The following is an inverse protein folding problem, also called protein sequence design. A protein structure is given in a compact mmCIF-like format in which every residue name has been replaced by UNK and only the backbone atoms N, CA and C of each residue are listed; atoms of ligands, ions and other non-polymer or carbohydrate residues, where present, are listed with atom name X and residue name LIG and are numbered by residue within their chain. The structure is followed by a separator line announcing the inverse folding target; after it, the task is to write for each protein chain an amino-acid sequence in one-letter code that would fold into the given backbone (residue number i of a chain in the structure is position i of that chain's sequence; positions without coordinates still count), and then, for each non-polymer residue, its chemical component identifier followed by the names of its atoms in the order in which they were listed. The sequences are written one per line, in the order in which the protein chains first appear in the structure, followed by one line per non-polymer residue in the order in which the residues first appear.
data_IF_443713886271
#
_entry.id   IF_443713886271
#
_cell.length_a   1.000
_cell.length_b   1.000
_cell.length_c   1.000
_cell.angle_alpha   90.00
_cell.angle_beta   90.00
_cell.angle_gamma   90.00
#
_symmetry.space_group_name_H-M   'P 1'
#
loop_
_entity.id
_entity.type
_entity.pdbx_description
1 polymer ?
#
# COMPACT_ATOMS: atom_id res chain seq x y z
N UNK A 1 10.74 21.08 -23.50
CA UNK A 1 11.13 21.42 -22.40
C UNK A 1 12.03 19.33 -22.63
N UNK A 2 13.18 18.89 -22.46
CA UNK A 2 14.02 18.41 -23.31
C UNK A 2 13.98 17.61 -21.30
N UNK A 3 13.11 16.52 -20.94
CA UNK A 3 12.86 15.93 -19.95
C UNK A 3 14.24 15.16 -19.11
N UNK A 4 14.96 15.72 -18.13
CA UNK A 4 15.61 15.02 -17.87
C UNK A 4 15.37 13.12 -17.69
N UNK A 5 15.89 12.53 -18.41
CA UNK A 5 15.68 11.28 -18.19
C UNK A 5 17.13 10.71 -18.05
N UNK A 6 17.07 9.54 -17.08
CA UNK A 6 17.99 8.67 -16.32
C UNK A 6 17.52 7.29 -16.58
N UNK A 7 18.87 6.34 -16.63
CA UNK A 7 18.91 4.97 -16.07
C UNK A 7 18.05 4.74 -14.30
N UNK A 8 17.38 3.90 -14.79
CA UNK A 8 17.05 3.29 -13.17
C UNK A 8 18.22 2.48 -12.34
N UNK A 9 18.72 1.89 -13.23
CA UNK A 9 19.69 0.71 -12.77
C UNK A 9 21.37 1.18 -13.61
N UNK A 10 21.91 0.59 -12.54
CA UNK A 10 23.93 0.80 -12.83
C UNK A 10 23.86 0.14 -14.09
N UNK A 11 23.67 -1.24 -14.34
CA UNK A 11 23.60 -1.77 -15.54
C UNK A 11 23.27 -1.22 -17.16
N UNK A 12 23.79 -0.53 -17.97
CA UNK A 12 23.12 0.20 -18.91
C UNK A 12 22.09 -0.75 -19.95
N UNK A 13 22.45 -2.12 -19.67
CA UNK A 13 21.49 -3.06 -20.47
C UNK A 13 21.20 -4.00 -19.62
N UNK A 14 20.26 -4.82 -19.76
CA UNK A 14 19.58 -5.74 -18.23
C UNK A 14 20.56 -6.92 -19.49
N UNK A 15 20.31 -7.90 -18.18
CA UNK A 15 20.83 -9.36 -18.49
C UNK A 15 19.39 -9.94 -19.26
N UNK A 16 20.11 -11.31 -19.18
CA UNK A 16 19.39 -12.65 -20.48
C UNK A 16 18.44 -13.21 -19.38
N UNK A 17 17.21 -13.13 -19.27
CA UNK A 17 16.46 -13.71 -18.96
C UNK A 17 15.84 -13.40 -17.43
N UNK A 18 16.18 -11.87 -17.74
CA UNK A 18 15.36 -10.71 -16.87
C UNK A 18 14.19 -9.95 -17.47
N UNK A 19 13.30 -9.85 -16.43
CA UNK A 19 12.09 -9.64 -16.85
C UNK A 19 12.15 -8.12 -16.73
N UNK A 20 11.44 -7.40 -17.52
CA UNK A 20 11.95 -5.36 -17.30
C UNK A 20 10.18 -5.46 -18.39
N UNK A 21 9.72 -4.12 -17.94
CA UNK A 21 8.60 -3.25 -18.30
C UNK A 21 8.92 -2.79 -19.61
N UNK A 22 8.37 -2.97 -20.57
CA UNK A 22 8.44 -1.81 -22.07
C UNK A 22 7.49 -1.30 -22.36
N UNK A 23 7.56 0.21 -22.91
CA UNK A 23 6.29 0.43 -24.08
C UNK A 23 6.74 0.49 -25.05
N UNK A 24 4.88 0.30 -25.77
CA UNK A 24 5.21 -0.24 -27.18
C UNK A 24 5.37 0.79 -28.19
N UNK A 25 6.51 1.26 -29.03
CA UNK A 25 6.61 2.19 -29.52
C UNK A 25 5.92 2.29 -31.26
N UNK A 26 6.46 1.27 -31.64
CA UNK A 26 5.49 1.21 -33.11
C UNK A 26 5.81 -0.59 -33.36
N UNK A 27 4.46 -0.74 -34.44
CA UNK A 27 4.51 -2.24 -34.52
C UNK A 27 4.82 -2.58 -36.26
N UNK A 28 5.84 -3.59 -36.47
CA UNK A 28 5.68 -3.80 -37.79
C UNK A 28 5.65 -4.92 -38.15
N UNK A 29 5.90 -5.52 -39.74
CA UNK A 29 5.69 -6.70 -40.31
C UNK A 29 6.74 -7.92 -39.24
N UNK A 30 7.68 -7.54 -39.46
CA UNK A 30 8.56 -8.54 -38.59
C UNK A 30 9.08 -8.91 -36.67
N UNK A 31 8.31 -7.48 -36.60
CA UNK A 31 8.13 -7.63 -34.71
C UNK A 31 7.52 -6.13 -34.35
N UNK A 32 7.59 -6.41 -33.36
CA UNK A 32 6.92 -5.02 -32.03
C UNK A 32 8.05 -4.37 -31.81
N UNK A 33 8.42 -3.39 -32.52
CA UNK A 33 9.26 -2.19 -31.31
C UNK A 33 8.68 -1.48 -30.19
N UNK A 34 10.26 -1.81 -29.35
CA UNK A 34 9.38 -1.28 -27.78
C UNK A 34 10.62 -1.03 -27.17
N UNK A 35 10.12 0.62 -26.32
CA UNK A 35 11.49 0.94 -25.56
C UNK A 35 11.08 0.24 -24.33
N UNK A 36 12.49 0.14 -23.67
CA UNK A 36 12.55 -0.13 -22.01
C UNK A 36 12.78 1.14 -21.30
N UNK A 37 11.47 1.42 -20.94
CA UNK A 37 11.72 2.69 -19.69
C UNK A 37 12.41 2.08 -18.51
N UNK A 38 12.63 1.35 -18.14
CA UNK A 38 13.93 1.32 -17.01
C UNK A 38 15.08 1.76 -17.45
N UNK A 39 15.62 1.88 -18.66
CA UNK A 39 17.28 2.01 -18.73
C UNK A 39 17.33 2.93 -20.05
N UNK A 40 16.73 3.62 -19.79
CA UNK A 40 16.57 5.49 -20.52
C UNK A 40 16.14 5.40 -21.73
N UNK A 41 14.91 4.40 -22.10
CA UNK A 41 14.21 4.24 -23.50
C UNK A 41 15.15 3.82 -24.22
N UNK A 42 15.81 2.52 -23.76
CA UNK A 42 16.88 1.98 -25.00
C UNK A 42 15.65 0.96 -25.76
N UNK A 43 16.53 1.01 -27.29
CA UNK A 43 15.31 0.29 -28.44
C UNK A 43 15.44 -1.27 -28.09
N UNK A 44 14.05 -2.12 -28.06
CA UNK A 44 14.22 -3.47 -28.09
C UNK A 44 13.30 -3.79 -29.13
N UNK A 45 13.55 -5.03 -29.90
CA UNK A 45 12.42 -6.15 -30.60
C UNK A 45 12.04 -7.36 -29.93
N UNK A 46 10.51 -7.31 -30.10
CA UNK A 46 9.95 -8.24 -29.62
C UNK A 46 9.54 -8.75 -30.91
N UNK A 47 9.87 -10.47 -31.51
CA UNK A 47 9.74 -11.34 -32.48
C UNK A 47 8.14 -11.53 -32.19
N UNK A 48 7.57 -11.64 -33.61
CA UNK A 48 5.91 -12.26 -33.22
C UNK A 48 5.83 -13.70 -33.38
N UNK A 49 6.96 -14.29 -33.20
CA UNK A 49 6.66 -15.91 -33.05
C UNK A 49 6.95 -15.87 -31.06
N UNK A 50 7.35 -14.92 -30.44
CA UNK A 50 7.53 -14.42 -29.40
C UNK A 50 6.53 -13.80 -28.18
N UNK A 51 5.70 -13.43 -29.38
CA UNK A 51 4.73 -12.64 -28.77
C UNK A 51 3.39 -13.19 -28.26
N UNK A 52 3.04 -14.70 -28.27
CA UNK A 52 1.72 -15.87 -27.84
C UNK A 52 2.51 -17.04 -28.09
N UNK A 53 1.61 -17.68 -27.42
CA UNK A 53 1.95 -19.32 -27.40
C UNK A 53 0.76 -19.89 -28.33
N UNK A 54 -0.34 -18.69 -27.99
CA UNK A 54 -1.64 -19.54 -28.98
C UNK A 54 -1.41 -18.70 -30.53
N UNK A 55 -1.95 -19.13 -31.40
CA UNK A 55 -2.05 -18.86 -32.94
C UNK A 55 -2.91 -17.42 -32.69
N UNK A 56 -2.12 -16.51 -33.31
CA UNK A 56 -2.26 -15.42 -33.19
C UNK A 56 -3.76 -14.86 -34.25
N UNK A 57 -4.88 -14.63 -33.75
CA UNK A 57 -5.48 -13.61 -34.97
C UNK A 57 -5.83 -12.38 -35.51
N UNK A 58 -5.25 -11.57 -34.37
CA UNK A 58 -4.96 -10.27 -34.79
C UNK A 58 -3.88 -9.75 -33.78
N UNK A 59 -2.82 -8.80 -34.37
CA UNK A 59 -1.79 -8.71 -33.57
C UNK A 59 -1.81 -6.93 -32.96
N UNK A 60 -3.25 -6.61 -33.12
CA UNK A 60 -3.73 -4.86 -32.20
C UNK A 60 -4.52 -5.76 -31.25
N UNK A 61 -4.92 -6.90 -30.70
CA UNK A 61 -5.28 -7.05 -29.70
C UNK A 61 -4.64 -7.26 -28.56
N UNK A 62 -2.84 -7.95 -28.80
CA UNK A 62 -1.96 -8.31 -27.88
C UNK A 62 -1.35 -7.34 -27.60
N UNK A 63 -1.24 -6.53 -28.53
CA UNK A 63 0.12 -5.20 -28.32
C UNK A 63 -0.79 -4.01 -28.57
N UNK A 64 -0.95 -2.76 -28.02
CA UNK A 64 -1.09 -1.47 -28.63
C UNK A 64 -0.18 -0.86 -28.39
N UNK A 65 -0.18 0.10 -29.22
CA UNK A 65 1.07 1.46 -29.51
C UNK A 65 0.77 2.20 -27.82
N UNK A 66 1.72 2.40 -27.26
CA UNK A 66 1.37 3.48 -26.09
C UNK A 66 1.62 2.60 -24.82
N UNK A 67 0.82 1.32 -24.99
CA UNK A 67 0.90 0.59 -23.73
C UNK A 67 1.81 -0.10 -23.11
N UNK A 68 2.23 -0.71 -21.93
CA UNK A 68 3.67 -1.17 -21.19
C UNK A 68 2.71 -2.56 -20.92
N UNK A 69 4.18 -3.02 -21.28
CA UNK A 69 3.60 -4.94 -21.30
C UNK A 69 5.03 -5.38 -20.47
N UNK A 70 4.99 -6.41 -19.95
CA UNK A 70 5.95 -7.10 -19.15
C UNK A 70 6.47 -7.93 -19.81
N UNK A 71 7.89 -7.55 -20.45
CA UNK A 71 8.84 -9.10 -20.95
C UNK A 71 10.12 -9.78 -20.93
N UNK A 72 10.10 -10.48 -21.15
CA UNK A 72 11.60 -11.24 -20.76
C UNK A 72 12.31 -10.93 -21.91
N UNK A 73 13.81 -10.55 -21.39
CA UNK A 73 15.29 -10.40 -22.30
C UNK A 73 15.57 -11.77 -22.70
N UNK A 74 15.63 -12.32 -23.97
CA UNK A 74 16.25 -13.53 -24.29
C UNK A 74 17.81 -13.09 -25.15
N UNK A 75 17.84 -11.98 -25.64
CA UNK A 75 19.76 -11.68 -25.80
C UNK A 75 19.71 -10.31 -25.85
N UNK A 76 20.81 -9.83 -25.43
CA UNK A 76 21.80 -8.56 -25.54
C UNK A 76 22.83 -8.82 -26.64
N UNK A 77 22.98 -7.98 -27.30
CA UNK A 77 23.38 -7.62 -28.61
C UNK A 77 24.29 -6.08 -27.82
N UNK A 78 25.41 -5.97 -27.01
CA UNK A 78 25.95 -4.97 -26.44
C UNK A 78 26.75 -4.25 -27.09
N UNK A 79 26.86 -4.44 -28.50
CA UNK A 79 28.01 -4.06 -29.53
C UNK A 79 27.21 -3.10 -30.61
N UNK A 80 26.14 -3.70 -30.85
CA UNK A 80 25.02 -3.42 -31.66
C UNK A 80 23.63 -2.48 -30.85
N UNK A 81 23.37 -2.54 -29.57
CA UNK A 81 22.42 -2.04 -28.98
C UNK A 81 21.37 -3.21 -29.12
N UNK A 82 21.15 -4.40 -29.89
CA UNK A 82 19.89 -4.56 -30.27
C UNK A 82 19.65 -5.46 -28.71
N UNK A 83 18.29 -5.63 -28.42
CA UNK A 83 17.77 -6.31 -27.49
C UNK A 83 16.74 -7.19 -28.08
N UNK A 84 16.57 -8.56 -27.86
CA UNK A 84 15.41 -9.45 -28.05
C UNK A 84 14.55 -10.00 -27.29
N UNK A 85 13.45 -9.83 -27.28
CA UNK A 85 12.45 -9.49 -25.78
C UNK A 85 11.41 -10.80 -26.47
N UNK A 86 10.88 -11.66 -25.71
CA UNK A 86 10.27 -12.26 -25.40
C UNK A 86 8.58 -12.36 -24.45
N UNK A 87 7.17 -11.69 -25.16
CA UNK A 87 6.19 -11.87 -24.19
C UNK A 87 5.52 -13.46 -23.62
N UNK A 88 6.31 -14.17 -24.92
CA UNK A 88 5.72 -15.72 -24.68
C UNK A 88 5.96 -16.61 -23.36
N UNK A 89 7.49 -16.17 -23.07
CA UNK A 89 8.02 -16.60 -21.96
C UNK A 89 7.57 -16.39 -19.99
N UNK A 90 7.16 -15.11 -20.34
CA UNK A 90 6.95 -14.49 -19.01
C UNK A 90 5.68 -15.03 -18.15
N UNK A 91 5.93 -15.40 -16.86
CA UNK A 91 5.08 -16.37 -16.46
C UNK A 91 4.22 -15.07 -15.83
N UNK A 92 2.97 -15.24 -15.51
CA UNK A 92 1.94 -14.06 -14.83
C UNK A 92 2.14 -13.84 -13.17
N UNK A 93 3.07 -14.62 -12.90
CA UNK A 93 3.40 -14.60 -11.20
C UNK A 93 4.67 -13.16 -10.91
N UNK A 94 5.90 -13.66 -12.64
CA UNK A 94 6.45 -12.49 -13.20
C UNK A 94 6.32 -11.89 -12.88
N UNK A 95 5.46 -11.33 -14.30
CA UNK A 95 4.46 -10.35 -15.04
C UNK A 95 4.51 -9.24 -13.40
N UNK A 96 3.66 -10.07 -12.39
CA UNK A 96 2.97 -8.90 -11.31
C UNK A 96 4.19 -8.66 -10.59
N UNK A 97 5.35 -9.08 -10.52
CA UNK A 97 6.55 -9.01 -9.39
C UNK A 97 7.51 -7.71 -10.10
N UNK A 98 6.73 -7.89 -11.56
CA UNK A 98 7.63 -7.45 -12.57
C UNK A 98 7.00 -5.43 -12.46
N UNK A 99 6.02 -5.77 -12.44
CA UNK A 99 4.42 -4.80 -11.89
C UNK A 99 5.45 -3.75 -11.03
N UNK A 100 5.74 -4.94 -9.74
CA UNK A 100 5.79 -4.54 -8.49
C UNK A 100 6.99 -3.33 -8.77
N UNK A 101 7.87 -4.33 -9.50
CA UNK A 101 9.21 -3.67 -8.99
C UNK A 101 9.80 -2.41 -9.69
N UNK A 102 8.84 -2.17 -10.98
CA UNK A 102 8.40 -1.46 -12.09
C UNK A 102 8.25 -0.02 -11.65
N UNK A 103 6.79 -0.65 -10.59
CA UNK A 103 6.08 0.57 -10.02
C UNK A 103 7.27 1.27 -8.58
N UNK A 104 7.64 0.87 -7.86
CA UNK A 104 8.69 0.87 -6.62
C UNK A 104 9.83 1.73 -7.48
N UNK A 105 10.50 1.41 -8.58
CA UNK A 105 11.71 2.28 -8.99
C UNK A 105 11.09 3.31 -9.88
N UNK A 106 9.96 2.95 -10.14
CA UNK A 106 9.67 4.73 -10.91
C UNK A 106 9.15 5.69 -9.72
N UNK A 107 8.64 4.91 -8.71
CA UNK A 107 8.34 6.03 -7.48
C UNK A 107 9.54 6.57 -7.08
N UNK A 108 10.91 6.03 -6.97
CA UNK A 108 12.14 6.65 -6.31
C UNK A 108 12.77 7.13 -7.90
N UNK A 109 12.73 7.04 -9.10
CA UNK A 109 12.77 7.86 -10.20
C UNK A 109 12.25 9.31 -9.87
N UNK A 110 10.74 8.99 -9.87
CA UNK A 110 9.96 10.43 -9.82
C UNK A 110 10.43 11.07 -8.34
N UNK A 111 10.70 10.47 -7.24
CA UNK A 111 11.50 11.25 -6.19
C UNK A 111 12.77 11.94 -6.61
N UNK A 112 13.62 11.33 -7.17
CA UNK A 112 15.14 12.06 -7.52
C UNK A 112 14.93 12.82 -8.17
N UNK A 113 13.78 12.65 -9.87
CA UNK A 113 13.54 13.35 -10.99
C UNK A 113 12.99 14.94 -10.10
N UNK A 114 12.30 14.87 -8.97
CA UNK A 114 11.25 16.31 -8.50
C UNK A 114 12.55 16.51 -7.77
N UNK A 115 13.51 15.87 -6.78
CA UNK A 115 14.58 16.76 -5.84
C UNK A 115 15.59 17.42 -7.46
N UNK A 116 16.18 16.66 -8.50
CA UNK A 116 16.98 17.41 -9.08
C UNK A 116 16.43 18.86 -10.03
N UNK A 117 14.84 18.67 -10.09
CA UNK A 117 13.80 19.59 -10.46
C UNK A 117 14.32 20.63 -9.25
N UNK A 118 13.99 20.51 -8.08
CA UNK A 118 14.15 21.99 -7.00
C UNK A 118 15.51 21.99 -7.10
N UNK A 119 16.49 21.34 -7.43
CA UNK A 119 17.76 21.75 -6.84
C UNK A 119 18.37 22.69 -8.25
N UNK A 120 18.13 22.43 -9.58
CA UNK A 120 17.93 23.34 -10.73
C UNK A 120 18.72 22.15 -11.76
N UNK A 121 19.24 20.97 -11.72
CA UNK A 121 19.94 20.35 -12.52
C UNK A 121 19.15 20.52 -14.00
N UNK A 122 20.23 21.00 -15.05
CA UNK A 122 20.03 21.74 -16.41
C UNK A 122 20.81 20.06 -17.00
N UNK A 123 21.59 19.29 -16.55
CA UNK A 123 22.22 18.37 -17.09
C UNK A 123 21.83 16.77 -16.96
N UNK A 124 22.00 15.99 -17.87
CA UNK A 124 21.78 14.33 -17.38
C UNK A 124 23.01 14.22 -16.44
N UNK A 125 24.08 14.27 -16.83
CA UNK A 125 25.44 13.81 -15.96
C UNK A 125 25.22 14.17 -14.56
N UNK A 126 24.75 14.99 -14.45
CA UNK A 126 24.26 15.69 -12.83
C UNK A 126 22.86 14.81 -12.14
N UNK A 127 22.17 14.40 -12.99
CA UNK A 127 20.88 13.22 -12.23
C UNK A 127 21.56 11.97 -12.39
N UNK A 128 22.36 11.86 -13.21
CA UNK A 128 23.31 10.25 -13.32
C UNK A 128 24.15 10.12 -11.54
N UNK A 129 24.92 11.21 -11.79
CA UNK A 129 26.01 11.28 -10.75
C UNK A 129 25.12 11.45 -9.04
N UNK A 130 23.77 11.89 -9.30
CA UNK A 130 22.55 11.83 -7.49
C UNK A 130 22.34 10.19 -7.51
N UNK A 131 21.94 9.82 -9.02
CA UNK A 131 21.69 8.16 -9.01
C UNK A 131 22.78 6.81 -8.49
N UNK A 132 24.09 7.40 -8.86
CA UNK A 132 25.01 6.98 -8.63
C UNK A 132 25.20 7.10 -7.17
N UNK A 133 25.39 8.29 -6.79
CA UNK A 133 25.57 8.30 -5.69
C UNK A 133 24.68 8.05 -4.34
N UNK A 134 23.12 7.58 -4.79
CA UNK A 134 21.71 7.68 -3.75
C UNK A 134 21.22 5.73 -4.24
N UNK A 135 20.86 6.29 -5.40
CA UNK A 135 19.88 4.66 -5.62
C UNK A 135 20.79 3.34 -6.03
N UNK A 136 21.89 3.61 -6.96
CA UNK A 136 22.76 2.66 -6.81
C UNK A 136 23.43 2.07 -5.87
N UNK A 137 23.79 3.46 -4.76
CA UNK A 137 24.59 2.69 -3.66
C UNK A 137 23.35 1.43 -3.06
N UNK A 138 22.47 1.87 -2.41
CA UNK A 138 21.57 0.91 -2.51
C UNK A 138 20.87 -0.32 -2.68
N UNK A 139 21.03 -0.14 -4.30
CA UNK A 139 20.91 -1.33 -5.12
C UNK A 139 21.97 -2.62 -4.92
N UNK A 140 23.35 -1.75 -4.97
CA UNK A 140 24.64 -2.56 -4.65
C UNK A 140 24.26 -3.18 -2.97
N UNK A 141 24.08 -2.14 -1.84
CA UNK A 141 24.22 -2.80 -0.89
C UNK A 141 23.65 -4.00 -0.46
N UNK A 142 21.58 -3.69 -1.05
CA UNK A 142 20.75 -4.60 -0.60
C UNK A 142 21.07 -5.75 -1.77
N UNK A 143 21.82 -5.82 -2.80
CA UNK A 143 21.74 -6.55 -3.83
C UNK A 143 20.14 -7.46 -4.50
N UNK A 144 19.30 -6.19 -4.90
CA UNK A 144 18.01 -6.45 -5.68
C UNK A 144 17.77 -5.24 -5.81
N UNK A 145 17.88 -5.32 -7.22
CA UNK A 145 17.71 -4.83 -8.14
C UNK A 145 15.95 -3.98 -8.03
N UNK A 146 16.22 -2.93 -7.47
CA UNK A 146 14.74 -2.07 -7.76
C UNK A 146 13.89 -2.10 -6.61
N UNK A 147 14.39 -3.22 -5.83
CA UNK A 147 13.73 -3.08 -4.43
C UNK A 147 14.52 -2.51 -3.20
N UNK A 148 15.47 -2.65 -3.22
CA UNK A 148 16.51 -1.65 -2.51
C UNK A 148 16.83 -0.69 -2.02
N UNK A 149 16.48 -0.14 -3.08
CA UNK A 149 16.52 1.76 -3.28
C UNK A 149 15.10 1.89 -2.86
N UNK A 150 13.52 1.12 -3.00
CA UNK A 150 12.51 1.56 -2.32
C UNK A 150 12.33 1.28 -1.14
N UNK A 151 13.15 0.34 -0.48
CA UNK A 151 13.14 -0.30 0.69
C UNK A 151 14.12 0.51 1.72
N UNK A 152 14.71 1.28 1.03
CA UNK A 152 15.87 2.00 1.58
C UNK A 152 15.46 3.40 1.75
N UNK A 153 14.80 3.52 1.22
CA UNK A 153 13.82 4.98 1.29
C UNK A 153 12.59 4.74 2.27
N UNK A 154 12.08 3.83 2.46
CA UNK A 154 10.72 3.43 3.20
C UNK A 154 11.96 3.23 4.50
N UNK A 155 13.13 2.66 4.77
CA UNK A 155 13.86 2.93 6.55
C UNK A 155 14.09 4.38 6.29
N UNK A 156 14.52 5.09 5.45
CA UNK A 156 15.00 6.30 5.66
C UNK A 156 14.25 7.15 6.53
N UNK A 157 12.79 7.11 5.78
CA UNK A 157 11.91 8.07 6.46
C UNK A 157 11.67 7.76 8.42
N UNK A 158 11.84 6.15 8.75
CA UNK A 158 12.26 5.35 9.95
C UNK A 158 13.31 6.13 10.56
N UNK A 159 14.38 5.17 9.68
CA UNK A 159 15.75 5.67 10.39
C UNK A 159 16.89 6.80 9.03
N UNK A 160 17.22 8.54 10.02
CA UNK A 160 17.74 8.78 9.11
C UNK A 160 19.11 9.07 9.02
N UNK A 161 19.50 7.91 9.84
CA UNK A 161 21.41 7.37 9.67
C UNK A 161 21.96 6.57 8.26
N UNK A 162 20.79 6.27 8.20
CA UNK A 162 21.10 5.27 6.35
C UNK A 162 21.47 6.29 5.42
N UNK A 163 20.53 7.04 5.67
CA UNK A 163 21.36 8.68 4.74
C UNK A 163 22.92 9.14 4.86
N UNK A 164 22.95 8.85 6.44
CA UNK A 164 24.71 9.50 6.60
C UNK A 164 25.63 8.77 6.06
N UNK A 165 25.55 7.53 5.44
CA UNK A 165 26.12 6.60 4.99
C UNK A 165 26.95 7.10 3.38
N UNK A 166 26.11 8.09 3.11
CA UNK A 166 26.07 8.91 1.64
C UNK A 166 26.86 10.14 1.61
N UNK A 167 27.87 10.03 0.75
CA UNK A 167 28.95 11.45 0.43
C UNK A 167 27.39 12.12 -0.14
N UNK A 168 26.54 13.31 0.69
CA UNK A 168 25.62 13.84 -0.15
C UNK A 168 26.02 15.40 -0.23
N UNK A 169 25.85 15.89 -0.48
CA UNK A 169 25.34 17.65 -0.41
C UNK A 169 24.41 17.61 1.21
N UNK A 170 24.73 18.72 2.04
CA UNK A 170 23.89 18.78 3.18
C UNK A 170 22.66 18.97 2.65
N UNK A 171 22.34 20.03 1.60
CA UNK A 171 21.27 20.84 0.60
C UNK A 171 20.58 19.62 -0.09
N UNK A 172 21.31 18.64 -0.44
CA UNK A 172 20.51 17.50 -1.53
C UNK A 172 19.79 16.33 -0.30
N UNK A 173 20.79 16.46 0.60
CA UNK A 173 20.11 15.77 1.93
C UNK A 173 19.17 15.51 2.34
N UNK A 174 18.50 17.60 2.50
CA UNK A 174 17.54 17.83 3.13
C UNK A 174 16.43 18.00 1.94
N UNK A 175 16.19 18.04 0.64
CA UNK A 175 15.30 18.28 -0.18
C UNK A 175 14.91 16.73 -0.40
N UNK A 176 15.79 15.86 -0.63
CA UNK A 176 15.44 14.53 -0.26
C UNK A 176 14.92 14.29 0.93
N UNK A 177 15.03 14.25 1.73
CA UNK A 177 13.93 13.96 2.86
C UNK A 177 13.03 14.56 2.69
N UNK A 178 12.78 15.62 2.79
CA UNK A 178 11.36 16.09 2.53
C UNK A 178 10.88 15.64 1.47
N UNK A 179 11.06 15.68 0.67
CA UNK A 179 10.46 14.43 -0.67
C UNK A 179 9.77 13.23 -0.92
N UNK A 180 10.94 12.86 0.16
CA UNK A 180 10.54 11.62 1.12
C UNK A 180 9.70 11.44 2.19
N UNK A 181 9.54 12.28 3.19
CA UNK A 181 8.47 12.19 3.68
C UNK A 181 7.62 12.65 2.72
N UNK A 182 7.26 13.97 2.09
CA UNK A 182 6.03 14.03 1.55
C UNK A 182 5.47 13.32 0.47
N UNK A 183 6.63 12.44 0.01
CA UNK A 183 5.74 11.25 -0.73
C UNK A 183 5.55 9.26 -0.50
N UNK A 184 6.47 9.58 0.71
CA UNK A 184 6.67 8.14 1.29
C UNK A 184 5.67 7.66 2.88
N UNK A 185 6.07 9.32 3.26
CA UNK A 185 5.64 9.54 4.69
C UNK A 185 4.12 8.14 5.03
N UNK A 186 4.32 7.03 5.92
CA UNK A 186 3.03 6.21 5.67
C UNK A 186 2.02 7.32 6.15
N UNK A 187 0.68 6.86 5.00
CA UNK A 187 -0.44 7.75 5.87
C UNK A 187 -1.07 7.29 6.78
N UNK A 188 -1.09 7.43 8.06
CA UNK A 188 -1.48 6.89 9.36
C UNK A 188 -2.62 6.24 9.19
N UNK A 189 -2.59 4.72 8.65
CA UNK A 189 -3.72 3.38 8.47
C UNK A 189 -4.46 3.67 9.80
N UNK A 190 -5.79 3.65 9.71
CA UNK A 190 -6.83 3.50 10.88
C UNK A 190 -6.82 1.80 11.00
N UNK A 191 -6.90 1.19 11.83
CA UNK A 191 -7.34 -0.38 12.37
C UNK A 191 -8.37 0.04 13.24
N UNK A 192 -9.38 -1.03 13.11
CA UNK A 192 -10.41 -1.17 13.54
C UNK A 192 -10.28 -2.62 14.12
N UNK A 193 -11.70 -2.91 15.09
CA UNK A 193 -11.98 -3.85 15.57
C UNK A 193 -13.54 -3.64 15.93
N UNK A 194 -14.36 -4.93 15.50
CA UNK A 194 -15.59 -4.92 16.51
C UNK A 194 -15.86 -6.05 17.60
N UNK A 195 -15.90 -5.48 19.09
CA UNK A 195 -16.33 -6.34 20.32
C UNK A 195 -17.38 -6.24 20.47
N UNK A 196 -17.77 -7.31 21.11
CA UNK A 196 -19.08 -7.61 21.55
C UNK A 196 -18.55 -8.07 23.01
N UNK A 197 -19.66 -7.10 24.00
CA UNK A 197 -19.18 -6.97 25.28
C UNK A 197 -20.62 -7.02 25.95
N UNK A 198 -20.84 -8.19 26.64
CA UNK A 198 -21.99 -8.16 27.53
C UNK A 198 -21.73 -8.59 28.64
N UNK A 199 -22.01 -8.01 29.94
CA UNK A 199 -22.40 -8.09 31.71
C UNK A 199 -23.63 -8.11 31.54
N UNK A 200 -23.83 -9.60 32.18
CA UNK A 200 -25.50 -9.49 33.20
C UNK A 200 -25.14 -9.14 34.35
N UNK A 201 -24.29 -9.29 35.04
CA UNK A 201 -24.37 -9.03 36.14
C UNK A 201 -24.82 -7.25 37.01
N UNK A 202 -25.57 -7.45 38.36
CA UNK A 202 -25.92 -6.08 38.70
C UNK A 202 -25.05 -4.66 38.40
N UNK A 203 -23.74 -4.87 38.38
CA UNK A 203 -22.78 -4.02 38.37
C UNK A 203 -21.99 -3.89 37.22
N UNK A 204 -22.75 -4.66 36.16
CA UNK A 204 -22.37 -4.63 34.88
C UNK A 204 -22.03 -3.42 33.75
N UNK A 205 -22.74 -2.38 34.04
CA UNK A 205 -22.51 -1.28 33.41
C UNK A 205 -20.89 -0.65 33.94
N UNK A 206 -20.52 -0.66 35.03
CA UNK A 206 -19.31 -0.54 35.99
C UNK A 206 -17.92 -1.27 35.11
N UNK A 207 -18.33 -2.51 35.18
CA UNK A 207 -17.40 -3.48 34.85
C UNK A 207 -16.85 -3.59 32.92
N UNK A 208 -18.04 -3.00 31.96
CA UNK A 208 -17.84 -2.80 30.74
C UNK A 208 -17.05 -1.60 30.91
N UNK A 209 -17.43 -0.63 31.65
CA UNK A 209 -16.66 1.00 31.68
C UNK A 209 -15.26 0.71 32.05
N UNK A 210 -15.04 0.09 33.14
CA UNK A 210 -13.63 -0.05 33.87
C UNK A 210 -12.88 -1.00 32.99
N UNK A 211 -13.03 -2.09 32.07
CA UNK A 211 -12.57 -3.10 30.97
C UNK A 211 -12.32 -2.19 29.70
N UNK A 212 -13.31 -0.73 29.17
CA UNK A 212 -13.07 0.02 28.38
C UNK A 212 -11.99 0.94 29.01
N UNK A 213 -11.74 1.19 30.09
CA UNK A 213 -11.05 2.41 30.17
C UNK A 213 -9.73 1.64 30.56
N UNK A 214 -9.36 0.36 30.66
CA UNK A 214 -8.20 -0.34 30.71
C UNK A 214 -7.60 -1.11 29.65
N UNK A 215 -8.36 -0.85 28.33
CA UNK A 215 -8.02 -0.97 27.05
C UNK A 215 -7.75 0.20 26.56
N UNK A 216 -8.22 1.98 26.79
CA UNK A 216 -8.08 2.41 26.62
C UNK A 216 -6.42 2.93 27.39
N UNK A 217 -6.23 2.72 28.18
CA UNK A 217 -5.00 2.90 28.80
C UNK A 217 -3.68 2.10 28.61
N UNK A 218 -3.83 1.03 27.96
CA UNK A 218 -2.85 0.68 26.70
C UNK A 218 -2.34 1.16 25.38
N UNK A 219 -3.36 2.50 24.91
CA UNK A 219 -2.62 3.45 24.07
C UNK A 219 -1.51 4.17 24.46
N UNK A 220 -1.03 4.05 23.43
CA UNK A 220 0.44 4.86 23.54
C UNK A 220 0.15 6.02 23.16
N UNK A 221 0.86 7.28 23.31
CA UNK A 221 0.70 8.69 22.64
C UNK A 221 0.81 8.68 21.50
N UNK A 222 1.86 8.26 20.77
CA UNK A 222 1.35 8.18 19.32
C UNK A 222 0.29 7.07 18.65
N UNK A 223 -0.50 6.86 19.67
CA UNK A 223 -1.63 5.19 18.99
C UNK A 223 -3.09 5.84 19.81
N UNK A 224 -3.55 6.67 19.67
CA UNK A 224 -4.73 6.96 19.94
C UNK A 224 -5.90 5.69 19.90
N UNK A 225 -5.83 5.36 20.52
CA UNK A 225 -7.07 3.93 20.44
C UNK A 225 -8.63 4.82 21.29
N UNK A 226 -9.72 4.86 20.08
CA UNK A 226 -11.13 5.22 20.61
C UNK A 226 -11.79 3.95 20.11
N UNK A 227 -12.41 4.05 21.21
CA UNK A 227 -13.61 2.96 21.53
C UNK A 227 -14.76 3.60 21.45
N UNK A 228 -15.93 3.74 20.35
CA UNK A 228 -17.29 4.01 19.86
C UNK A 228 -18.39 2.97 20.43
N UNK A 229 -19.58 2.64 21.00
CA UNK A 229 -20.35 2.11 20.92
C UNK A 229 -21.44 2.54 19.47
N UNK A 230 -21.78 1.23 18.91
CA UNK A 230 -22.69 1.31 17.70
C UNK A 230 -23.97 1.06 18.38
N UNK A 231 -24.20 -0.11 18.73
CA UNK A 231 -25.32 -0.71 19.62
C UNK A 231 -25.16 -1.70 20.94
N UNK A 232 -25.88 -1.30 21.65
CA UNK A 232 -25.76 -2.46 23.18
C UNK A 232 -25.80 -4.06 22.20
N UNK A 233 -25.03 -5.02 22.44
CA UNK A 233 -24.00 -5.27 22.98
C UNK A 233 -22.35 -5.00 22.34
N UNK A 234 -22.59 -4.44 21.17
CA UNK A 234 -21.34 -4.21 20.04
C UNK A 234 -20.81 -3.06 20.24
N UNK A 235 -19.08 -2.61 20.57
CA UNK A 235 -18.46 -1.76 20.50
C UNK A 235 -17.55 -1.63 19.34
N UNK A 236 -16.90 -0.55 18.89
CA UNK A 236 -16.06 -0.48 17.91
C UNK A 236 -14.95 0.40 18.85
N UNK A 237 -13.54 -0.47 18.21
CA UNK A 237 -12.54 0.34 18.42
C UNK A 237 -11.92 0.76 17.30
N UNK A 238 -10.86 1.54 17.16
CA UNK A 238 -10.63 2.17 16.36
C UNK A 238 -9.05 2.95 16.41
N UNK A 239 -8.10 2.24 16.10
CA UNK A 239 -6.71 2.85 16.63
C UNK A 239 -6.23 3.67 15.33
N UNK A 240 -5.39 4.95 14.95
CA UNK A 240 -4.87 5.30 13.87
C UNK A 240 -3.38 5.22 14.24
N UNK A 241 -2.66 4.34 13.76
CA UNK A 241 -1.05 3.75 13.10
C UNK A 241 -0.47 4.10 12.27
N UNK A 242 0.91 4.12 12.21
CA UNK A 242 1.84 4.69 11.18
C UNK A 242 2.29 3.37 10.49
N UNK A 243 2.02 2.04 11.60
CA UNK A 243 2.93 0.54 11.36
C UNK A 243 1.55 -0.41 11.53
N UNK A 244 1.75 -1.07 10.70
CA UNK A 244 0.65 -2.18 10.53
C UNK A 244 0.57 -3.52 11.63
N UNK A 245 1.76 -3.28 11.52
CA UNK A 245 2.04 -4.37 12.60
C UNK A 245 1.86 -4.20 14.06
N UNK A 246 2.66 -3.38 14.33
CA UNK A 246 2.47 -2.60 15.92
C UNK A 246 1.14 -2.78 16.25
N UNK A 247 0.12 -1.72 15.40
CA UNK A 247 -1.01 -1.37 15.59
C UNK A 247 -1.90 -2.62 15.89
N UNK A 248 -1.51 -3.58 15.04
CA UNK A 248 -2.20 -4.95 15.37
C UNK A 248 -2.19 -5.83 16.59
N UNK A 249 -0.72 -5.67 16.97
CA UNK A 249 -0.52 -5.73 18.22
C UNK A 249 -0.97 -5.39 19.59
N UNK A 250 -1.00 -4.17 19.22
CA UNK A 250 -1.23 -3.13 20.49
C UNK A 250 -2.67 -3.52 20.85
N UNK A 251 -3.53 -3.68 19.45
CA UNK A 251 -5.29 -3.84 19.42
C UNK A 251 -5.44 -5.12 20.29
N UNK A 252 -4.38 -6.57 19.92
CA UNK A 252 -4.90 -7.67 20.62
C UNK A 252 -4.57 -7.67 21.83
N UNK A 253 -3.31 -6.60 22.14
CA UNK A 253 -3.26 -6.51 23.55
C UNK A 253 -4.17 -5.96 24.55
N UNK A 254 -5.03 -5.03 23.90
CA UNK A 254 -6.18 -4.25 24.56
C UNK A 254 -6.93 -5.12 24.66
N UNK A 255 -7.84 -6.10 23.81
CA UNK A 255 -8.28 -6.97 23.52
C UNK A 255 -8.73 -8.34 24.38
N UNK A 256 -7.12 -8.55 24.98
CA UNK A 256 -6.93 -9.49 26.08
C UNK A 256 -7.01 -9.09 27.34
N UNK A 257 -6.41 -7.87 27.26
CA UNK A 257 -7.00 -7.16 28.66
C UNK A 257 -8.76 -6.48 28.99
N UNK A 258 -9.06 -6.57 28.10
CA UNK A 258 -10.63 -6.47 28.03
C UNK A 258 -10.67 -7.51 28.31
N UNK A 259 -10.87 -8.49 27.75
CA UNK A 259 -11.52 -10.27 28.03
C UNK A 259 -11.04 -10.76 29.73
N UNK A 260 -9.91 -10.26 29.66
CA UNK A 260 -9.39 -11.06 31.31
C UNK A 260 -10.66 -10.26 32.37
N UNK A 261 -10.81 -8.83 32.09
CA UNK A 261 -11.68 -7.89 33.01
C UNK A 261 -12.64 -8.75 32.88
N UNK A 262 -13.63 -8.92 32.07
CA UNK A 262 -15.11 -8.94 31.61
C UNK A 262 -15.40 -10.82 32.16
N UNK A 263 -14.66 -11.66 32.11
CA UNK A 263 -14.06 -12.86 32.02
C UNK A 263 -14.14 -12.87 34.36
N UNK A 264 -13.50 -11.59 34.45
CA UNK A 264 -13.36 -12.06 36.15
C UNK A 264 -14.63 -11.82 36.50
N UNK A 265 -15.65 -10.65 35.81
CA UNK A 265 -16.97 -10.46 36.55
C UNK A 265 -18.21 -11.01 35.58
N UNK A 266 -17.60 -12.47 35.34
CA UNK A 266 -18.73 -13.08 34.76
C UNK A 266 -19.38 -12.22 33.24
N UNK A 267 -18.66 -11.62 32.41
CA UNK A 267 -19.31 -11.24 31.30
C UNK A 267 -19.02 -12.07 30.36
N UNK A 268 -19.76 -11.81 28.74
CA UNK A 268 -19.47 -12.87 27.82
C UNK A 268 -18.41 -11.28 26.65
N UNK A 269 -16.96 -11.49 26.55
CA UNK A 269 -16.62 -11.07 25.76
C UNK A 269 -16.21 -12.07 23.87
N UNK A 270 -17.11 -11.26 22.45
CA UNK A 270 -17.17 -11.90 21.86
C UNK A 270 -16.18 -11.16 20.39
N UNK A 271 -15.81 -11.74 20.16
CA UNK A 271 -14.72 -10.71 18.62
C UNK A 271 -15.63 -11.00 17.43
N UNK A 272 -16.49 -9.74 17.16
CA UNK A 272 -17.32 -9.82 15.89
C UNK A 272 -16.52 -10.45 14.78
N UNK A 273 -15.18 -8.96 14.92
CA UNK A 273 -14.31 -8.29 13.66
C UNK A 273 -12.89 -8.47 13.95
N UNK A 274 -11.67 -9.23 14.05
CA UNK A 274 -10.97 -9.23 14.30
C UNK A 274 -10.05 -7.90 13.79
N UNK A 275 -9.01 -7.09 14.64
CA UNK A 275 -8.51 -5.82 13.96
C UNK A 275 -8.17 -6.33 12.85
N UNK A 276 -8.69 -5.27 12.07
CA UNK A 276 -7.94 -5.29 10.52
C UNK A 276 -7.89 -3.61 10.18
N UNK A 277 -7.22 -3.68 8.90
CA UNK A 277 -6.80 -1.99 8.33
C UNK A 277 -8.00 -1.43 7.52
N UNK A 278 -8.67 -0.35 7.92
CA UNK A 278 -10.00 0.08 7.48
C UNK A 278 -9.41 0.47 5.99
N UNK A 279 -9.89 0.83 5.03
CA UNK A 279 -10.12 1.25 3.79
C UNK A 279 -10.77 2.17 3.77
N UNK A 280 -10.57 3.81 2.66
CA UNK A 280 -11.67 4.34 2.94
C UNK A 280 -13.31 3.90 2.41
N UNK A 281 -12.91 2.51 1.57
CA UNK A 281 -14.33 1.72 1.48
C UNK A 281 -15.46 1.15 2.90
N UNK A 282 -14.19 0.97 3.40
CA UNK A 282 -14.89 0.87 4.95
C UNK A 282 -15.35 1.33 5.97
N UNK A 283 -14.94 3.00 5.71
CA UNK A 283 -15.45 4.05 6.20
C UNK A 283 -16.65 4.63 6.12
N UNK A 284 -17.07 4.35 4.71
CA UNK A 284 -18.00 4.93 4.48
C UNK A 284 -19.06 3.71 4.17
N UNK A 285 -18.94 2.36 4.03
CA UNK A 285 -19.71 0.93 4.90
C UNK A 285 -20.14 1.62 6.12
N UNK A 286 -19.17 1.81 6.99
CA UNK A 286 -19.43 2.02 8.60
C UNK A 286 -20.82 3.03 8.86
N UNK A 287 -20.31 4.20 8.06
CA UNK A 287 -21.26 5.56 8.30
C UNK A 287 -22.71 5.10 7.90
N UNK A 288 -22.70 4.57 7.01
CA UNK A 288 -24.24 4.01 6.34
C UNK A 288 -24.54 2.83 7.17
N UNK A 289 -23.68 1.94 8.48
CA UNK A 289 -24.10 0.92 9.18
C UNK A 289 -24.78 1.64 10.43
N UNK A 290 -23.98 3.22 10.70
CA UNK A 290 -24.13 3.79 11.73
C UNK A 290 -25.73 4.59 11.43
N UNK A 291 -25.73 4.82 10.19
CA UNK A 291 -26.84 6.02 10.38
C UNK A 291 -28.12 5.04 10.29
N UNK A 292 -27.88 3.73 9.56
CA UNK A 292 -28.93 3.05 9.44
C UNK A 292 -29.20 2.31 11.09
N UNK A 293 -28.74 1.58 11.86
CA UNK A 293 -28.68 2.16 13.41
C UNK A 293 -29.14 3.22 14.14
N UNK A 294 -28.89 3.73 13.83
CA UNK A 294 -29.20 5.10 14.48
C UNK A 294 -30.84 5.34 14.11
N UNK A 295 -30.77 4.90 12.81
CA UNK A 295 -32.39 5.78 13.10
C UNK A 295 -33.03 4.10 12.90
N UNK A 296 -32.82 3.43 13.38
CA UNK A 296 -33.77 2.14 14.04
C UNK A 296 -33.48 1.95 15.39
N UNK A 297 -32.45 2.76 15.84
CA UNK A 297 -32.43 2.85 17.56
C UNK A 297 -33.59 4.62 17.76
N UNK A 298 -33.43 5.06 16.86
CA UNK A 298 -34.46 6.60 17.03
C UNK A 298 -36.04 6.58 16.90
N UNK A 299 -36.48 5.09 16.08
CA UNK A 299 -37.62 4.78 15.56
C UNK A 299 -38.21 4.02 16.60
N UNK A 300 -37.79 3.78 17.88
CA UNK A 300 -38.23 2.79 18.73
C UNK A 300 -38.31 3.93 20.06
N UNK A 301 -38.88 5.11 19.61
CA UNK A 301 -39.60 5.42 21.14
C UNK A 301 -40.62 5.01 21.12
N UNK A 302 -41.64 4.36 22.05
CA UNK A 302 -42.49 3.55 22.12
C UNK A 302 -44.00 3.94 21.63
N UNK A 303 -44.56 3.59 20.88
CA UNK A 303 -46.07 3.35 20.81
C UNK A 303 -46.64 3.03 22.04
N UNK A 304 -47.28 3.63 22.71
CA UNK A 304 -48.12 3.07 23.84
C UNK A 304 -49.54 1.99 23.24
N UNK A 305 -49.89 0.71 23.72
CA UNK A 305 -50.95 0.35 23.71
C UNK A 305 -50.69 -1.10 24.47
N UNK A 306 -51.94 -1.35 24.76
CA UNK A 306 -53.04 -3.11 25.36
C UNK A 306 -52.44 -3.22 27.56
N UNK A 307 -53.65 -2.95 28.01
CA UNK A 307 -54.99 -3.55 27.85
C UNK A 307 -55.22 -3.55 28.54
N UNK A 308 -56.57 -2.89 29.17
CA UNK A 308 -57.64 -3.86 29.97
C UNK A 308 -59.19 -3.62 29.39
N UNK A 309 -59.11 -5.14 28.70
CA UNK A 309 -60.63 -5.68 28.92
C UNK A 309 -61.95 -5.46 29.32
N UNK A 310 -62.98 -6.02 28.05
CA UNK A 310 -64.27 -5.69 28.06
C UNK A 310 -65.05 -6.42 29.39
N UNK A 311 -65.49 -5.62 29.93
CA UNK A 311 -66.86 -6.35 31.05
C UNK A 311 -68.44 -5.91 30.34
N UNK A 312 -69.09 -6.72 29.94
CA UNK A 312 -70.36 -6.41 29.65
C UNK A 312 -71.45 -6.16 30.48
N UNK A 313 -72.34 -5.98 30.99
CA UNK A 313 -73.70 -5.97 30.30
C UNK A 313 -74.98 -4.78 30.71
N UNK A 314 -75.80 -4.81 29.65
CA UNK A 314 -77.51 -4.20 29.74
C UNK A 314 -77.61 -3.59 31.18
N UNK A 315 -78.74 -2.49 30.72
CA UNK A 315 -79.65 -1.56 31.42
C UNK A 315 -79.31 -0.62 32.24
#
# INVERSE_FOLDING_TARGET
MPGLSCRFYQHKFPEVEDVVMVNVRSIAEMGAYVSLLEYNNIEGMILLSELSRRRIRSINKLIRIGRNECVVVIRVDKEKGYIDLSKRRVSPEEAIKCEDKFTKSKTVYSILRHVAEVLEYTKDEQLESLFQRTAWVFDDKYKRPGYGAYDAFKHAVSDPAILDSLDLTEEERRVLIDNINRRLTPQAVKIRADIEVACYGYEGIDAVKEALRAGLNCSTENMPIKINLIAPPRYVMTTTTLERTEGLSVLNQAMAVIKEKIEEKRGVFNVQMEPKVVTDTDETELARQLERLERENAEVDGDDDAEEMEAKTED
#
